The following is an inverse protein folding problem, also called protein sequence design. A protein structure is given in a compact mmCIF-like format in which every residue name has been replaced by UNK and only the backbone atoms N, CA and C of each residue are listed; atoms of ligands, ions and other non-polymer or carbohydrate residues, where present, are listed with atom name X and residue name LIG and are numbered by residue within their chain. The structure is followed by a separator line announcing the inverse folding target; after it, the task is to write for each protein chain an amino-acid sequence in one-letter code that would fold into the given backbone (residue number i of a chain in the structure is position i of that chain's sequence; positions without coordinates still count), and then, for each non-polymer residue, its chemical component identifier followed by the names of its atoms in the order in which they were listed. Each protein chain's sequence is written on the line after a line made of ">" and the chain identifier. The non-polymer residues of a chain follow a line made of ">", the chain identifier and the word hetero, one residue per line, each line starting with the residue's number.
data_IF_622089179801
#
_entry.id   IF_622089179801
#
_cell.length_a   1.000
_cell.length_b   1.000
_cell.length_c   1.000
_cell.angle_alpha   90.00
_cell.angle_beta   90.00
_cell.angle_gamma   90.00
#
_symmetry.space_group_name_H-M   'P 1'
#
loop_
_entity.id
_entity.type
_entity.pdbx_description
1 polymer ?
#
# COMPACT_ATOMS: atom_id res chain seq x y z
N UNK A 1 32.55 -34.76 -19.24
CA UNK A 1 32.61 -34.57 -17.99
C UNK A 1 32.60 -32.69 -18.28
N UNK A 2 33.73 -31.92 -19.18
CA UNK A 2 33.45 -30.88 -19.42
C UNK A 2 32.52 -30.25 -19.55
N UNK A 3 31.42 -30.32 -20.75
CA UNK A 3 30.43 -30.05 -21.09
C UNK A 3 29.26 -30.13 -19.94
N UNK A 4 28.98 -31.18 -18.81
CA UNK A 4 28.33 -30.57 -17.71
C UNK A 4 28.45 -30.00 -16.74
N UNK A 5 29.82 -29.35 -16.49
CA UNK A 5 30.15 -28.81 -15.80
C UNK A 5 30.02 -27.19 -16.13
N UNK A 6 30.13 -26.98 -17.27
CA UNK A 6 29.24 -25.61 -18.10
C UNK A 6 27.93 -25.44 -17.66
N UNK A 7 27.01 -26.37 -17.84
CA UNK A 7 25.49 -25.93 -17.64
C UNK A 7 25.20 -25.90 -16.44
N UNK A 8 26.14 -26.56 -15.30
CA UNK A 8 25.46 -26.42 -13.70
C UNK A 8 25.62 -25.10 -13.69
N UNK A 9 27.25 -24.32 -13.79
CA UNK A 9 27.82 -23.09 -13.78
C UNK A 9 26.61 -21.97 -14.42
N UNK A 10 25.85 -22.25 -15.82
CA UNK A 10 25.11 -21.33 -16.25
C UNK A 10 23.96 -21.23 -15.23
N UNK A 11 23.11 -22.59 -14.82
CA UNK A 11 22.09 -22.54 -13.66
C UNK A 11 22.49 -21.85 -12.65
N UNK A 12 23.88 -22.29 -11.89
CA UNK A 12 24.11 -20.92 -10.58
C UNK A 12 23.75 -19.50 -11.10
N UNK A 13 24.23 -19.41 -11.71
CA UNK A 13 24.17 -17.69 -12.19
C UNK A 13 23.03 -17.28 -12.65
N UNK A 14 22.06 -17.89 -13.18
CA UNK A 14 20.80 -17.30 -13.46
C UNK A 14 20.13 -17.59 -12.10
N UNK A 15 19.99 -18.47 -10.65
CA UNK A 15 19.27 -17.92 -9.39
C UNK A 15 20.07 -16.93 -8.99
N UNK A 16 21.69 -16.55 -8.99
CA UNK A 16 22.14 -15.31 -8.29
C UNK A 16 20.84 -14.15 -8.76
N UNK A 17 20.91 -14.60 -10.39
CA UNK A 17 20.74 -12.70 -11.06
C UNK A 17 19.25 -12.64 -10.66
N UNK A 18 18.55 -13.70 -10.33
CA UNK A 18 16.71 -13.66 -9.90
C UNK A 18 17.14 -12.90 -8.65
N UNK A 19 17.52 -13.34 -7.59
CA UNK A 19 17.41 -13.27 -6.08
C UNK A 19 17.93 -11.75 -5.86
N UNK A 20 18.66 -11.53 -6.86
CA UNK A 20 19.65 -9.84 -6.66
C UNK A 20 18.77 -8.97 -7.40
N UNK A 21 18.19 -9.37 -7.97
CA UNK A 21 16.67 -8.14 -8.67
C UNK A 21 15.71 -8.05 -8.05
N UNK A 22 15.06 -8.96 -6.70
CA UNK A 22 14.20 -9.29 -6.09
C UNK A 22 14.70 -8.10 -4.92
N UNK A 23 15.45 -8.31 -4.27
CA UNK A 23 16.17 -7.56 -2.78
C UNK A 23 16.24 -5.98 -3.88
N UNK A 24 16.76 -5.56 -4.65
CA UNK A 24 17.03 -4.48 -5.04
C UNK A 24 15.71 -3.82 -5.64
N UNK A 25 14.59 -4.54 -6.54
CA UNK A 25 13.13 -4.23 -6.24
C UNK A 25 12.52 -3.42 -4.71
N UNK A 26 12.71 -4.84 -4.01
CA UNK A 26 12.72 -4.48 -2.41
C UNK A 26 12.52 -3.38 -1.46
N UNK A 27 14.13 -2.91 -1.98
CA UNK A 27 14.66 -2.03 -1.39
C UNK A 27 13.96 -0.47 -2.30
N UNK A 28 13.71 -0.64 -3.80
CA UNK A 28 13.07 0.93 -4.25
C UNK A 28 11.32 0.69 -3.48
N UNK A 29 11.15 -0.49 -3.75
CA UNK A 29 9.77 0.10 -3.43
C UNK A 29 9.73 0.36 -1.77
N UNK A 30 10.40 0.32 -1.05
CA UNK A 30 10.56 0.66 0.42
C UNK A 30 10.91 2.27 0.57
N UNK A 31 11.51 2.64 -0.45
CA UNK A 31 11.79 4.02 -0.76
C UNK A 31 10.35 4.64 -0.81
N UNK A 32 9.79 4.31 -1.96
CA UNK A 32 8.79 4.68 -2.52
C UNK A 32 7.75 4.95 -1.84
N UNK A 33 7.38 4.01 -0.93
CA UNK A 33 6.10 3.96 -0.03
C UNK A 33 6.76 4.75 1.61
N UNK A 34 8.32 4.87 1.72
CA UNK A 34 8.62 6.08 2.51
C UNK A 34 7.92 7.51 1.96
N UNK A 35 8.57 7.32 0.73
CA UNK A 35 8.47 8.64 0.26
C UNK A 35 6.96 9.31 0.30
N UNK A 36 6.21 8.38 -0.73
CA UNK A 36 4.47 8.58 -0.63
C UNK A 36 3.96 8.85 0.51
N UNK A 37 4.38 8.71 1.84
CA UNK A 37 4.33 8.95 3.10
C UNK A 37 4.30 10.33 3.69
N UNK A 38 6.04 10.08 3.56
CA UNK A 38 6.47 11.58 3.67
C UNK A 38 5.86 12.86 2.45
N UNK A 39 5.52 12.25 1.70
CA UNK A 39 4.89 13.49 1.01
C UNK A 39 3.59 14.10 1.28
N UNK A 40 2.69 13.17 1.53
CA UNK A 40 1.30 13.16 2.45
C UNK A 40 1.83 14.30 3.69
N UNK A 41 2.51 13.89 4.72
CA UNK A 41 3.10 14.37 5.72
C UNK A 41 3.30 15.98 5.52
N UNK A 42 4.10 16.54 4.51
CA UNK A 42 4.68 17.28 4.04
C UNK A 42 3.96 18.33 3.26
N UNK A 43 2.57 17.77 2.95
CA UNK A 43 1.64 18.17 2.09
C UNK A 43 1.74 18.61 0.51
N UNK A 44 2.68 17.69 -0.11
CA UNK A 44 3.31 18.01 -1.46
C UNK A 44 2.31 16.62 -2.11
N UNK A 45 1.30 17.59 -2.94
CA UNK A 45 0.50 17.13 -3.31
C UNK A 45 0.32 16.30 -4.98
N UNK A 46 1.40 16.93 -5.56
CA UNK A 46 1.49 16.88 -6.90
C UNK A 46 3.05 15.35 -6.72
N UNK A 47 3.86 15.44 -5.60
CA UNK A 47 4.45 14.70 -5.56
C UNK A 47 3.69 13.29 -4.92
N UNK A 48 2.51 13.28 -3.79
CA UNK A 48 2.28 12.46 -3.08
C UNK A 48 1.59 11.30 -4.43
N UNK A 49 0.79 12.03 -5.37
CA UNK A 49 -0.25 11.40 -6.73
C UNK A 49 0.79 10.71 -7.70
N UNK A 50 1.93 11.20 -7.79
CA UNK A 50 3.06 10.76 -8.72
C UNK A 50 3.86 9.44 -8.50
N UNK A 51 3.27 8.72 -7.12
CA UNK A 51 3.99 7.35 -6.69
C UNK A 51 2.28 6.87 -7.02
N UNK A 52 1.58 7.06 -7.16
CA UNK A 52 0.15 5.96 -7.80
C UNK A 52 0.17 6.25 -9.31
N UNK A 53 -0.50 4.90 -9.87
CA UNK A 53 -0.52 4.59 -10.62
C UNK A 53 -1.95 5.50 -10.97
N UNK A 54 -2.18 5.34 -12.67
CA UNK A 54 -2.96 6.28 -13.06
C UNK A 54 -4.30 5.82 -13.10
N UNK A 55 -4.37 4.22 -12.94
CA UNK A 55 -5.67 3.42 -12.29
C UNK A 55 -5.41 2.83 -10.96
N UNK A 56 -4.85 3.97 -9.95
CA UNK A 56 -5.26 3.52 -8.61
C UNK A 56 -6.32 4.14 -7.79
N UNK A 57 -6.72 2.97 -6.73
CA UNK A 57 -7.55 2.98 -6.11
C UNK A 57 -6.55 3.10 -4.65
N UNK A 58 -7.72 4.04 -3.93
CA UNK A 58 -7.55 4.21 -2.71
C UNK A 58 -8.56 3.77 -1.59
N UNK A 59 -8.44 3.36 -0.13
CA UNK A 59 -9.26 2.77 0.29
C UNK A 59 -9.06 3.62 1.79
N UNK A 60 -10.07 4.31 1.81
CA UNK A 60 -9.59 4.47 2.98
C UNK A 60 -10.32 3.92 4.33
N UNK A 61 -10.28 4.39 5.86
CA UNK A 61 -10.65 3.46 6.76
C UNK A 61 -12.48 3.70 7.00
N UNK A 62 -13.25 4.67 6.61
CA UNK A 62 -14.61 4.03 6.37
C UNK A 62 -15.05 3.46 5.48
N UNK A 63 -16.30 2.64 5.94
CA UNK A 63 -16.72 1.85 4.58
C UNK A 63 -17.32 2.75 3.37
N UNK A 64 -17.58 3.71 3.21
CA UNK A 64 -17.93 4.66 2.56
C UNK A 64 -16.80 5.05 1.47
N UNK A 65 -15.07 4.82 2.15
CA UNK A 65 -14.06 5.48 1.24
C UNK A 65 -13.53 4.76 0.22
N UNK A 66 -14.10 4.75 -0.63
CA UNK A 66 -13.34 4.16 -2.43
C UNK A 66 -13.37 4.89 -3.16
N UNK A 67 -11.71 4.64 -3.34
CA UNK A 67 -11.84 6.56 -4.54
C UNK A 67 -10.77 5.77 -5.74
N UNK A 68 -11.16 5.98 -6.33
CA UNK A 68 -10.72 5.96 -7.72
C UNK A 68 -9.52 7.41 -7.78
N UNK A 69 -8.67 6.82 -8.63
CA UNK A 69 -7.37 8.24 -8.49
C UNK A 69 -7.85 9.78 -8.50
N UNK A 70 -8.56 9.67 -9.49
CA UNK A 70 -8.89 11.08 -9.49
C UNK A 70 -10.18 11.89 -8.54
N UNK A 71 -10.93 10.86 -8.09
CA UNK A 71 -11.91 10.87 -6.82
C UNK A 71 -10.94 11.30 -5.45
N UNK A 72 -10.48 10.69 -5.24
CA UNK A 72 -9.56 10.84 -4.02
C UNK A 72 -8.36 11.93 -4.18
N UNK A 73 -8.00 12.40 -5.86
CA UNK A 73 -6.91 13.54 -5.57
C UNK A 73 -8.19 15.06 -5.08
N UNK A 74 -9.29 14.85 -6.04
CA UNK A 74 -10.43 15.61 -5.22
C UNK A 74 -10.77 15.91 -3.80
N UNK A 75 -11.00 14.75 -3.40
CA UNK A 75 -11.41 14.44 -1.71
C UNK A 75 -9.85 15.05 -0.98
N UNK A 76 -8.65 14.52 -1.81
CA UNK A 76 -7.62 15.16 -0.71
C UNK A 76 -6.96 16.43 -0.46
N UNK A 77 -7.29 16.80 -2.01
CA UNK A 77 -6.83 18.42 -2.29
C UNK A 77 -7.47 19.49 -0.85
N UNK A 78 -8.20 19.75 -0.43
CA UNK A 78 -8.28 20.67 0.81
C UNK A 78 -7.54 20.24 1.62
N UNK A 79 -7.53 19.08 2.31
CA UNK A 79 -6.16 18.60 2.95
C UNK A 79 -4.50 19.41 2.91
N UNK A 80 -4.19 18.98 1.24
CA UNK A 80 -3.09 19.52 1.31
C UNK A 80 -2.80 21.23 1.04
N UNK A 81 -3.99 21.54 0.81
CA UNK A 81 -3.72 23.14 0.13
C UNK A 81 -3.70 23.97 2.02
N UNK A 82 -3.81 23.04 2.77
CA UNK A 82 -4.32 23.59 4.53
C UNK A 82 -2.68 23.25 4.61
N UNK A 83 -1.59 22.89 4.01
CA UNK A 83 0.16 22.55 4.22
C UNK A 83 0.07 21.52 5.09
N UNK A 84 -1.36 20.59 5.42
CA UNK A 84 -0.91 19.36 6.67
C UNK A 84 -2.16 18.32 5.86
N UNK A 85 -1.42 17.28 5.26
CA UNK A 85 -2.71 16.24 5.21
C UNK A 85 -2.91 15.26 6.54
N UNK A 86 -1.87 13.44 6.05
CA UNK A 86 -1.98 12.86 7.22
C UNK A 86 -0.17 12.75 7.05
N UNK A 87 0.14 12.47 8.54
CA UNK A 87 1.22 11.56 8.85
C UNK A 87 1.59 10.52 9.40
N UNK A 88 1.96 9.62 8.36
CA UNK A 88 1.91 8.07 8.95
C UNK A 88 3.52 7.70 8.90
N UNK A 89 4.37 6.96 9.54
CA UNK A 89 5.42 6.22 10.23
C UNK A 89 5.37 4.34 9.82
N UNK A 90 6.48 4.17 9.37
CA UNK A 90 5.82 3.12 8.70
C UNK A 90 6.92 1.95 9.85
N UNK A 91 6.02 1.38 10.93
CA UNK A 91 6.39 0.67 12.12
C UNK A 91 7.62 -0.65 11.53
N UNK A 92 6.64 -1.03 10.38
CA UNK A 92 7.03 -3.01 9.95
C UNK A 92 6.47 -2.94 8.78
N UNK A 93 6.78 -3.26 7.72
CA UNK A 93 6.55 -3.31 6.38
C UNK A 93 7.32 -5.09 5.85
N UNK A 94 6.22 -5.41 5.01
CA UNK A 94 6.11 -6.82 4.32
C UNK A 94 6.14 -6.76 3.02
N UNK A 95 7.12 -7.04 1.94
CA UNK A 95 6.83 -7.07 0.28
C UNK A 95 6.75 -8.22 0.17
N UNK A 96 6.23 -8.59 -1.03
CA UNK A 96 6.47 -9.95 -1.88
C UNK A 96 6.09 -9.60 -3.43
N UNK A 97 6.49 -10.77 -4.14
CA UNK A 97 6.35 -10.35 -5.64
C UNK A 97 5.74 -11.54 -6.52
N UNK A 98 5.13 -11.36 -6.90
CA UNK A 98 4.89 -12.19 -8.31
C UNK A 98 5.81 -13.11 -9.10
N UNK A 99 5.30 -14.18 -9.81
CA UNK A 99 6.67 -14.82 -10.42
C UNK A 99 7.29 -14.12 -11.36
N UNK A 100 6.08 -13.16 -12.00
CA UNK A 100 6.97 -12.49 -13.07
C UNK A 100 7.81 -11.05 -12.67
N UNK A 101 7.44 -10.75 -11.61
CA UNK A 101 8.36 -9.86 -10.59
C UNK A 101 7.85 -8.49 -11.41
N UNK A 102 6.36 -8.28 -11.85
CA UNK A 102 5.47 -6.75 -12.59
C UNK A 102 4.91 -6.63 -11.41
N UNK A 103 4.67 -7.47 -10.37
CA UNK A 103 3.57 -6.82 -9.68
C UNK A 103 3.98 -7.27 -8.49
N UNK A 104 3.61 -6.44 -6.91
CA UNK A 104 4.12 -6.32 -6.12
C UNK A 104 2.85 -6.49 -5.02
N UNK A 105 2.87 -7.08 -3.54
CA UNK A 105 1.89 -6.82 -3.15
C UNK A 105 2.34 -6.26 -1.63
N UNK A 106 2.36 -5.91 -0.56
CA UNK A 106 2.62 -5.48 0.80
C UNK A 106 1.66 -5.07 1.95
N UNK A 107 1.92 -5.56 3.41
CA UNK A 107 1.17 -5.17 4.39
C UNK A 107 1.99 -4.56 5.23
N UNK A 108 1.64 -3.72 5.94
CA UNK A 108 2.47 -2.14 7.01
C UNK A 108 1.66 -1.65 8.43
N UNK A 109 2.44 -2.03 9.33
CA UNK A 109 2.14 -1.23 10.15
C UNK A 109 2.15 0.16 10.30
N UNK A 110 1.03 0.79 11.00
CA UNK A 110 1.87 2.29 10.70
C UNK A 110 1.50 3.05 12.01
N UNK A 111 2.54 3.90 12.64
CA UNK A 111 1.93 4.80 13.37
C UNK A 111 1.43 6.22 13.28
N UNK A 112 0.18 6.70 13.57
CA UNK A 112 -0.80 7.33 12.47
C UNK A 112 -1.27 8.34 13.72
N UNK A 113 -1.79 9.22 13.57
CA UNK A 113 -2.88 9.72 14.72
C UNK A 113 -3.96 9.18 15.17
N UNK A 114 -4.32 8.36 14.33
CA UNK A 114 -5.33 7.42 14.75
C UNK A 114 -4.30 5.93 15.51
N UNK A 115 -3.34 6.43 16.18
CA UNK A 115 -2.59 4.84 16.74
C UNK A 115 -2.48 4.19 15.37
N UNK A 116 -2.19 2.74 15.90
CA UNK A 116 -1.82 1.51 14.70
C UNK A 116 -2.69 1.38 14.17
N UNK A 117 -2.71 1.79 12.25
CA UNK A 117 -2.91 1.44 11.52
C UNK A 117 -2.57 0.17 10.25
N UNK A 118 -3.31 -0.73 9.91
CA UNK A 118 -2.47 -1.05 8.70
C UNK A 118 -2.83 -0.57 7.53
N UNK A 119 -1.47 -0.85 6.90
CA UNK A 119 -1.71 -0.23 5.28
C UNK A 119 -1.73 -2.07 4.68
N UNK A 120 -2.20 -1.69 3.53
CA UNK A 120 -1.60 -2.71 2.71
C UNK A 120 -2.03 -2.58 1.03
N UNK A 121 -1.67 -2.91 0.13
CA UNK A 121 -1.54 -2.57 -1.41
C UNK A 121 -0.88 -3.31 -1.95
N UNK A 122 -0.82 -2.96 -3.68
CA UNK A 122 -0.17 -3.63 -4.92
C UNK A 122 0.40 -2.72 -5.54
N UNK A 123 1.75 -2.64 -5.67
CA UNK A 123 2.41 -2.03 -6.91
C UNK A 123 2.36 -2.73 -8.11
N UNK A 124 2.31 -2.33 -9.16
CA UNK A 124 2.63 -2.80 -10.35
C UNK A 124 4.02 -1.80 -11.16
N UNK A 125 4.69 -2.56 -12.02
CA UNK A 125 5.82 -1.87 -12.75
C UNK A 125 5.07 -1.44 -14.07
N UNK A 126 5.79 0.35 -14.15
CA UNK A 126 5.01 1.15 -15.13
C UNK A 126 6.41 1.28 -15.95
N UNK A 127 6.56 0.56 -16.69
CA UNK A 127 7.90 0.93 -17.24
C UNK A 127 8.75 0.32 -16.64
N UNK A 128 10.30 1.28 -15.82
CA UNK A 128 11.26 1.15 -15.38
C UNK A 128 10.70 1.11 -13.63
N UNK A 129 9.59 1.67 -13.34
CA UNK A 129 9.38 2.86 -12.06
C UNK A 129 8.16 1.57 -11.52
N UNK A 130 8.14 1.75 -9.70
CA UNK A 130 6.72 0.99 -9.63
C UNK A 130 5.82 2.40 -8.87
N UNK A 131 4.66 1.59 -8.98
CA UNK A 131 3.54 2.72 -8.47
C UNK A 131 2.48 1.74 -8.21
N UNK A 132 1.71 2.67 -7.24
CA UNK A 132 1.06 2.35 -6.31
C UNK A 132 -0.34 2.03 -7.21
N UNK A 133 -0.92 0.92 -7.34
CA UNK A 133 -2.20 0.83 -8.24
C UNK A 133 -3.73 0.64 -7.14
N UNK A 134 -3.38 -0.06 -6.12
CA UNK A 134 -4.08 -0.08 -5.11
C UNK A 134 -3.48 -0.39 -3.49
N UNK A 135 -4.16 0.85 -2.74
CA UNK A 135 -3.92 0.96 -1.45
C UNK A 135 -4.94 0.83 -0.13
N UNK A 136 -5.25 0.04 0.91
CA UNK A 136 -6.15 0.05 2.04
C UNK A 136 -5.44 0.18 3.20
N UNK A 137 -5.73 0.90 3.63
CA UNK A 137 -5.87 1.83 5.07
C UNK A 137 -6.83 1.33 6.27
N UNK A 138 -7.06 0.90 7.53
CA UNK A 138 -7.43 0.15 8.50
C UNK A 138 -6.80 0.97 9.98
N UNK A 139 -7.79 1.04 10.37
CA UNK A 139 -7.41 1.20 11.99
C UNK A 139 -7.21 -0.81 12.36
N UNK A 140 -6.50 -0.68 13.31
CA UNK A 140 -6.05 -2.46 14.18
C UNK A 140 -7.07 -1.49 15.30
N UNK A 141 -7.75 -2.71 15.50
CA UNK A 141 -8.06 -3.15 17.37
C UNK A 141 -7.62 -3.95 17.97
N UNK A 142 -7.04 -3.79 19.37
CA UNK A 142 -6.74 -4.72 19.65
C UNK A 142 -7.76 -6.06 20.37
N UNK A 143 -7.69 -6.82 20.35
CA UNK A 143 -8.47 -8.07 20.59
C UNK A 143 -9.49 -7.79 21.62
N UNK A 144 -8.59 -7.40 23.17
CA UNK A 144 -9.37 -7.33 24.25
C UNK A 144 -10.35 -5.70 23.93
N UNK A 145 -10.23 -4.94 23.18
CA UNK A 145 -11.29 -3.87 22.76
C UNK A 145 -12.51 -4.27 21.57
N UNK A 146 -12.36 -5.69 21.23
CA UNK A 146 -13.14 -5.98 19.90
C UNK A 146 -14.50 -5.45 20.49
N UNK A 147 -15.40 -6.04 21.31
CA UNK A 147 -16.56 -5.96 22.10
C UNK A 147 -16.95 -4.44 22.14
N UNK A 148 -16.08 -3.77 22.91
CA UNK A 148 -16.63 -2.91 22.94
C UNK A 148 -16.95 -1.25 21.58
N UNK A 149 -15.41 -1.91 20.59
CA UNK A 149 -15.83 -1.36 19.50
C UNK A 149 -16.71 -1.64 18.46
N UNK A 150 -17.68 -3.23 18.23
CA UNK A 150 -18.49 -3.48 17.78
C UNK A 150 -19.59 -2.83 18.26
N UNK A 151 -19.67 -2.80 19.61
CA UNK A 151 -21.32 -1.69 20.27
C UNK A 151 -21.40 -0.94 19.71
N UNK A 152 -19.99 -0.03 19.57
CA UNK A 152 -20.29 1.52 19.04
C UNK A 152 -20.14 2.15 17.54
N UNK A 153 -20.18 0.57 16.28
CA UNK A 153 -19.94 0.50 15.47
C UNK A 153 -22.13 0.22 14.77
N UNK A 154 -22.40 -0.90 15.44
CA UNK A 154 -23.13 -0.88 15.58
C UNK A 154 -24.51 -0.44 15.53
N UNK A 155 -24.58 1.07 15.70
CA UNK A 155 -25.32 1.90 15.62
C UNK A 155 -25.89 2.55 14.23
N UNK A 156 -24.44 2.59 13.65
CA UNK A 156 -24.08 2.90 12.17
C UNK A 156 -24.49 2.44 11.21
N UNK A 157 -23.28 0.64 11.35
CA UNK A 157 -23.09 -0.24 10.56
C UNK A 157 -24.14 -1.18 10.26
N UNK A 158 -24.88 -0.96 11.26
CA UNK A 158 -26.33 -1.75 10.62
C UNK A 158 -27.13 -1.30 10.00
N UNK A 159 -27.29 -0.14 9.35
CA UNK A 159 -27.96 0.47 8.60
C UNK A 159 -27.31 0.31 6.92
N UNK A 160 -26.18 0.71 7.02
CA UNK A 160 -25.20 0.42 6.37
C UNK A 160 -25.42 -1.20 5.56
N UNK A 161 -25.18 -1.82 6.37
CA UNK A 161 -24.94 -3.36 6.64
C UNK A 161 -26.82 -4.02 5.58
N UNK A 162 -27.71 -2.96 6.08
CA UNK A 162 -28.84 -3.64 5.50
C UNK A 162 -29.37 -3.09 4.53
N UNK A 163 -28.35 -1.50 3.70
CA UNK A 163 -28.79 -1.19 2.57
C UNK A 163 -27.72 -1.80 1.58
N UNK A 164 -26.71 -2.44 1.84
CA UNK A 164 -25.49 -2.97 1.27
C UNK A 164 -26.14 -4.24 0.61
N UNK A 165 -27.18 -4.85 1.68
CA UNK A 165 -27.52 -6.43 1.58
C UNK A 165 -29.16 -6.03 0.54
N UNK A 166 -29.57 -4.96 0.56
CA UNK A 166 -30.82 -4.79 -0.52
C UNK A 166 -30.26 -4.16 -2.16
N UNK A 167 -29.19 -3.98 -2.47
CA UNK A 167 -28.77 -3.70 -3.78
C UNK A 167 -28.27 -4.95 -4.59
#
# INVERSE_FOLDING_TARGET
>A
MKKAIVLFCILLLGSKSFSQNTESDRKKINIILDSWHKAAANAEFDNYFSYMSSNGVFIGTDASENWQLDAFKTFSKPFFDKGKAWNFSSLKRNIYFDKSQNTAWFDELLDTQMKICRGSGVLIREGKNWKIAHYVLSMTIPNDNTDEVVKIKEKIENGVIEKLKSE
#
